data_IF_946892145450
#
_entry.id   IF_946892145450
#
_cell.length_a   1.000
_cell.length_b   1.000
_cell.length_c   1.000
_cell.angle_alpha   90.00
_cell.angle_beta   90.00
_cell.angle_gamma   90.00
#
_symmetry.space_group_name_H-M   'P 1'
#
loop_
_entity.id
_entity.type
_entity.pdbx_description
1 polymer ?
#
# COMPACT_ATOMS: atom_id res chain seq x y z
N UNK A 1 -10.29 5.30 -2.26
CA UNK A 1 -10.70 6.66 -2.07
C UNK A 1 -9.39 7.30 -1.89
N UNK A 2 -9.30 8.36 -2.21
CA UNK A 2 -8.54 9.58 -2.23
C UNK A 2 -8.38 9.69 -0.50
N UNK A 3 -6.99 10.05 -0.07
CA UNK A 3 -7.17 10.35 1.54
C UNK A 3 -7.19 11.86 1.56
N UNK A 4 -7.76 12.31 2.51
CA UNK A 4 -8.06 13.80 2.27
C UNK A 4 -7.99 14.55 3.40
N UNK A 5 -8.12 13.04 4.52
CA UNK A 5 -7.70 13.63 6.02
C UNK A 5 -6.25 14.05 6.21
N UNK A 6 -5.94 14.88 7.11
CA UNK A 6 -4.06 15.58 7.25
C UNK A 6 -3.81 13.91 8.13
N UNK A 7 -4.72 13.81 9.21
CA UNK A 7 -4.01 12.70 10.11
C UNK A 7 -3.69 11.53 9.49
N UNK A 8 -5.08 10.66 8.68
CA UNK A 8 -4.83 10.00 7.86
C UNK A 8 -4.16 9.96 6.88
N UNK A 9 -3.37 11.05 5.90
CA UNK A 9 -2.61 10.89 5.66
C UNK A 9 -0.65 11.15 6.23
N UNK A 10 -0.69 11.91 7.44
CA UNK A 10 0.56 11.44 8.57
C UNK A 10 0.89 10.03 8.32
N UNK A 11 -0.54 9.82 9.26
CA UNK A 11 -0.34 8.10 9.26
C UNK A 11 0.19 7.24 8.34
N UNK A 12 -0.40 7.32 6.82
CA UNK A 12 -0.14 6.60 5.64
C UNK A 12 1.19 7.00 5.56
N UNK A 13 2.02 8.26 5.53
CA UNK A 13 3.12 8.64 5.32
C UNK A 13 4.04 7.91 6.52
N UNK A 14 4.06 7.85 7.71
CA UNK A 14 4.90 6.87 8.54
C UNK A 14 4.59 5.39 8.22
N UNK A 15 3.58 5.01 7.78
CA UNK A 15 3.22 3.12 7.42
C UNK A 15 4.50 3.39 5.94
N UNK A 16 4.53 3.90 4.94
CA UNK A 16 5.57 4.15 4.25
C UNK A 16 6.36 3.96 4.19
N UNK A 17 7.13 4.96 5.55
CA UNK A 17 8.75 4.95 6.00
C UNK A 17 8.90 3.60 6.45
N UNK A 18 7.75 3.00 7.66
CA UNK A 18 8.14 2.28 7.98
C UNK A 18 8.37 0.37 7.33
N UNK A 19 7.29 0.32 5.87
CA UNK A 19 7.62 -0.34 5.15
C UNK A 19 9.09 -0.52 4.06
N UNK A 20 9.31 0.84 3.94
CA UNK A 20 10.00 1.10 3.10
C UNK A 20 11.11 2.02 3.98
N UNK A 21 12.26 1.70 4.43
CA UNK A 21 13.19 2.24 5.21
C UNK A 21 14.49 2.91 4.71
N UNK A 22 14.67 2.86 3.47
CA UNK A 22 15.21 3.26 2.56
C UNK A 22 15.00 4.96 2.10
N UNK A 23 13.88 4.85 2.02
CA UNK A 23 13.13 6.13 1.97
C UNK A 23 13.55 7.43 3.02
N UNK A 24 13.76 7.04 4.36
CA UNK A 24 13.75 8.14 5.26
C UNK A 24 15.27 8.62 5.12
N UNK A 25 16.20 7.78 4.34
CA UNK A 25 17.41 8.60 4.13
C UNK A 25 17.10 9.88 3.45
N UNK A 26 15.64 9.48 2.04
CA UNK A 26 15.44 10.79 1.34
C UNK A 26 14.49 11.72 1.95
N UNK A 27 13.82 11.73 3.02
CA UNK A 27 13.13 12.24 3.50
C UNK A 27 14.21 13.34 4.94
N UNK A 28 15.57 12.80 5.13
CA UNK A 28 16.00 13.26 6.02
C UNK A 28 17.24 14.14 5.43
N UNK A 29 17.27 14.01 3.86
CA UNK A 29 18.23 14.75 2.77
C UNK A 29 16.73 16.44 2.50
N UNK A 30 15.91 16.33 3.09
CA UNK A 30 14.74 17.40 2.58
C UNK A 30 13.99 17.03 1.53
N UNK A 31 14.08 15.85 0.93
CA UNK A 31 13.08 15.37 -0.03
C UNK A 31 11.85 14.71 0.64
N UNK A 32 10.76 15.50 0.36
CA UNK A 32 10.06 14.73 0.97
C UNK A 32 9.48 13.62 0.12
N UNK A 33 9.43 12.44 -0.33
CA UNK A 33 8.95 11.62 -1.61
C UNK A 33 7.65 11.79 -2.28
N UNK A 34 6.52 12.36 -1.56
CA UNK A 34 5.47 12.24 -1.68
C UNK A 34 4.85 13.97 -2.22
N UNK A 35 5.85 14.84 -2.05
CA UNK A 35 5.44 15.99 -2.43
C UNK A 35 5.13 15.70 -4.35
N UNK A 36 3.74 16.81 -3.95
CA UNK A 36 2.71 16.77 -5.27
C UNK A 36 1.97 15.25 -5.18
N UNK A 37 2.18 14.29 -4.90
CA UNK A 37 1.36 12.75 -4.60
C UNK A 37 0.03 12.80 -3.34
N UNK A 38 -0.56 11.91 -3.90
CA UNK A 38 -1.86 11.52 -3.27
C UNK A 38 -1.83 10.11 -3.22
N UNK A 39 -2.22 9.81 -1.46
CA UNK A 39 -2.51 8.44 -1.00
C UNK A 39 -3.48 8.02 -1.38
N UNK A 40 -3.97 6.89 -1.71
CA UNK A 40 -5.16 6.00 -2.39
C UNK A 40 -4.95 4.95 -1.70
N UNK A 41 -6.52 4.98 -0.97
CA UNK A 41 -6.96 3.63 -0.12
C UNK A 41 -7.08 2.97 -0.81
N UNK A 42 -6.76 1.74 -1.35
CA UNK A 42 -7.64 0.56 -1.67
C UNK A 42 -8.24 -0.94 -1.31
N UNK A 43 -8.85 -0.95 -1.13
CA UNK A 43 -9.91 -2.01 -0.48
C UNK A 43 -10.06 -2.93 -1.55
N UNK A 44 -9.40 -3.92 -1.61
CA UNK A 44 -9.94 -4.78 -2.61
C UNK A 44 -11.11 -5.83 -2.14
N UNK A 45 -12.14 -6.15 -3.53
CA UNK A 45 -13.51 -6.72 -2.91
C UNK A 45 -12.53 -8.34 -3.26
N UNK A 46 -12.15 -8.25 -4.29
CA UNK A 46 -11.71 -9.74 -4.95
C UNK A 46 -10.18 -9.59 -5.28
N UNK A 47 -9.49 -10.85 -5.44
CA UNK A 47 -7.92 -11.10 -5.08
C UNK A 47 -7.85 -12.67 -5.84
N UNK A 48 -7.34 -12.57 -7.10
CA UNK A 48 -6.82 -13.36 -7.60
C UNK A 48 -5.12 -13.85 -7.49
N UNK A 49 -4.82 -15.26 -6.79
CA UNK A 49 -3.71 -15.19 -6.11
C UNK A 49 -3.07 -16.50 -7.21
N UNK A 50 -1.71 -16.01 -7.44
CA UNK A 50 -0.68 -17.07 -8.42
C UNK A 50 -0.07 -18.19 -7.63
N UNK A 51 -0.34 -19.16 -7.33
CA UNK A 51 0.56 -20.45 -6.67
C UNK A 51 1.28 -20.98 -7.47
N UNK A 52 2.37 -20.94 -7.45
CA UNK A 52 3.50 -22.00 -7.73
C UNK A 52 3.89 -23.27 -7.73
N UNK A 53 3.56 -23.35 -6.17
CA UNK A 53 3.39 -24.81 -5.62
C UNK A 53 2.43 -25.46 -6.19
N UNK A 54 1.49 -25.37 -6.92
CA UNK A 54 0.66 -26.00 -7.60
C UNK A 54 1.07 -26.30 -9.14
N UNK A 55 1.97 -25.72 -9.43
CA UNK A 55 2.15 -25.76 -10.89
C UNK A 55 2.23 -24.46 -11.72
N UNK A 56 2.48 -24.21 -12.85
CA UNK A 56 2.67 -23.01 -13.58
C UNK A 56 1.24 -22.57 -14.16
N UNK A 57 1.06 -21.55 -13.78
CA UNK A 57 -0.38 -20.77 -14.23
C UNK A 57 -1.53 -21.03 -13.25
N UNK A 58 -1.08 -22.19 -12.30
CA UNK A 58 -2.42 -22.05 -11.15
C UNK A 58 -2.91 -20.83 -10.62
N UNK A 59 -4.00 -20.25 -10.46
CA UNK A 59 -4.66 -19.31 -9.73
C UNK A 59 -6.17 -19.45 -8.99
N UNK A 60 -5.76 -18.89 -7.99
CA UNK A 60 -7.04 -19.49 -7.26
C UNK A 60 -7.61 -17.97 -7.00
N UNK A 61 -8.92 -17.70 -7.13
CA UNK A 61 -10.09 -16.31 -6.56
C UNK A 61 -10.49 -16.66 -4.93
N UNK A 62 -10.20 -15.42 -4.68
CA UNK A 62 -10.51 -15.39 -3.87
C UNK A 62 -11.48 -13.91 -3.05
N UNK A 63 -12.35 -14.41 -2.57
CA UNK A 63 -13.58 -13.30 -2.10
C UNK A 63 -12.74 -12.43 -0.84
N UNK A 64 -12.93 -10.99 -0.78
CA UNK A 64 -12.16 -10.48 0.25
C UNK A 64 -13.45 -10.24 1.25
N UNK A 65 -13.31 -10.32 2.41
CA UNK A 65 -14.41 -9.88 3.68
C UNK A 65 -13.64 -8.75 4.08
N UNK A 66 -14.97 -8.16 4.24
CA UNK A 66 -14.63 -6.37 4.56
C UNK A 66 -14.06 -6.63 5.81
N UNK A 67 -13.01 -5.97 6.48
CA UNK A 67 -12.60 -5.43 7.78
C UNK A 67 -14.00 -5.46 8.66
N UNK A 68 -14.27 -6.07 10.10
CA UNK A 68 -15.48 -5.75 10.73
C UNK A 68 -14.89 -4.09 10.81
#
# INVERSE_FOLDING_TARGET
AVVGDADENAHAADLMLFRFPQLRQLTQSGTIPWQGGVFLRVTPAVISVLDYEQGFGHTELYAVAAAP
#
